data_IF_731596861170
#
_entry.id   IF_731596861170
#
_cell.length_a   1.000
_cell.length_b   1.000
_cell.length_c   1.000
_cell.angle_alpha   90.00
_cell.angle_beta   90.00
_cell.angle_gamma   90.00
#
_symmetry.space_group_name_H-M   'P 1'
#
loop_
_entity.id
_entity.type
_entity.pdbx_description
1 polymer ?
#
# COMPACT_ATOMS: atom_id res chain seq x y z
N UNK A 1 -22.38 -14.49 1.84
CA UNK A 1 -22.61 -13.45 0.19
C UNK A 1 -21.10 -12.91 0.09
N UNK A 2 -20.64 -13.58 -0.49
CA UNK A 2 -19.20 -12.94 -0.84
C UNK A 2 -19.25 -11.62 -0.78
N UNK A 3 -18.87 -10.74 -0.10
CA UNK A 3 -18.06 -9.02 0.17
C UNK A 3 -17.46 -9.35 -0.75
N UNK A 4 -17.25 -8.84 -2.33
CA UNK A 4 -15.67 -8.33 -2.89
C UNK A 4 -15.24 -7.48 -2.05
N UNK A 5 -13.94 -7.91 -2.01
CA UNK A 5 -13.08 -6.85 -1.41
C UNK A 5 -12.82 -5.47 -2.40
N UNK A 6 -13.78 -4.59 -1.63
CA UNK A 6 -14.11 -3.41 -2.88
C UNK A 6 -13.11 -2.44 -2.09
N UNK A 7 -12.92 -1.93 -1.33
CA UNK A 7 -12.55 -1.04 -0.76
C UNK A 7 -11.20 -1.00 0.27
N UNK A 8 -10.01 -0.56 -0.37
CA UNK A 8 -9.30 -0.56 1.04
C UNK A 8 -9.09 1.26 1.49
N UNK A 9 -9.69 1.07 2.71
CA UNK A 9 -9.57 2.42 3.41
C UNK A 9 -7.93 2.92 3.95
N UNK A 10 -7.42 4.06 3.85
CA UNK A 10 -6.08 4.00 3.83
C UNK A 10 -5.90 5.09 5.55
N UNK A 11 -5.16 5.22 6.52
CA UNK A 11 -4.81 6.17 6.58
C UNK A 11 -3.10 6.38 6.88
N UNK A 12 -3.01 7.80 6.34
CA UNK A 12 -1.44 8.09 6.46
C UNK A 12 -1.31 9.10 7.67
N UNK A 13 -0.10 8.91 8.13
CA UNK A 13 0.28 9.38 9.78
C UNK A 13 -1.24 10.25 10.07
N UNK A 14 -2.30 9.46 10.57
CA UNK A 14 -3.12 9.54 11.14
C UNK A 14 -4.26 10.28 10.97
N UNK A 15 -4.03 10.80 9.60
CA UNK A 15 -5.62 11.34 8.61
C UNK A 15 -6.06 10.09 7.43
N UNK A 16 -7.28 9.85 7.69
CA UNK A 16 -7.70 9.36 6.48
C UNK A 16 -7.93 9.55 5.19
N UNK A 17 -7.66 8.77 4.08
CA UNK A 17 -7.64 9.39 2.85
C UNK A 17 -8.89 8.72 2.41
N UNK A 18 -9.80 8.71 1.40
CA UNK A 18 -10.89 8.17 0.78
C UNK A 18 -9.81 7.79 -0.49
N UNK A 19 -10.03 6.42 -1.06
CA UNK A 19 -9.43 5.92 -1.87
C UNK A 19 -10.44 4.87 -3.09
N UNK A 20 -10.19 5.45 -4.53
CA UNK A 20 -10.90 4.96 -5.63
C UNK A 20 -10.92 3.36 -5.35
N UNK A 21 -11.57 2.73 -5.78
CA UNK A 21 -11.45 1.31 -6.45
C UNK A 21 -10.69 0.85 -6.95
N UNK A 22 -10.21 -0.36 -6.68
CA UNK A 22 -8.68 -0.72 -7.79
C UNK A 22 -7.31 -0.29 -6.83
N UNK A 23 -7.43 -0.09 -5.53
CA UNK A 23 -6.26 0.02 -4.69
C UNK A 23 -5.85 -1.44 -4.06
N UNK A 24 -4.51 -1.59 -4.34
CA UNK A 24 -3.65 -3.03 -3.83
C UNK A 24 -2.88 -2.68 -2.50
N UNK A 25 -2.65 -4.02 -2.22
CA UNK A 25 -1.75 -4.07 -1.29
C UNK A 25 -1.41 -5.42 -1.21
N UNK A 26 0.37 -5.16 -1.30
CA UNK A 26 1.28 -6.81 -1.42
C UNK A 26 2.06 -6.19 -0.09
N UNK A 27 1.94 -7.15 1.18
CA UNK A 27 2.10 -7.66 1.97
C UNK A 27 3.94 -7.75 1.81
N UNK A 28 4.83 -7.21 3.29
CA UNK A 28 6.32 -7.59 2.97
C UNK A 28 6.48 -9.18 3.23
N UNK A 29 7.63 -9.60 2.86
CA UNK A 29 8.05 -11.08 2.71
C UNK A 29 8.99 -11.66 2.35
N UNK A 30 9.15 -13.22 2.77
CA UNK A 30 10.39 -13.59 1.39
C UNK A 30 9.58 -13.98 0.28
N UNK A 31 10.13 -13.71 -0.87
CA UNK A 31 9.81 -14.76 -2.37
C UNK A 31 10.87 -15.89 -2.71
N UNK A 32 10.19 -16.94 -2.65
CA UNK A 32 10.66 -18.15 -3.60
C UNK A 32 11.11 -17.37 -5.21
N UNK A 33 12.70 -17.33 -5.46
CA UNK A 33 12.66 -17.32 -6.77
C UNK A 33 13.14 -18.83 -7.62
N UNK A 34 12.66 -19.01 -8.40
CA UNK A 34 13.04 -20.12 -9.36
C UNK A 34 14.38 -19.92 -10.35
N UNK A 35 15.32 -20.57 -9.74
CA UNK A 35 16.55 -20.58 -11.77
C UNK A 35 16.32 -21.83 -12.09
N UNK A 36 16.44 -21.34 -12.93
CA UNK A 36 17.28 -22.78 -14.03
C UNK A 36 18.38 -22.59 -14.51
N UNK A 37 18.79 -23.59 -14.14
CA UNK A 37 20.37 -23.68 -14.24
C UNK A 37 20.53 -25.11 -15.58
N UNK A 38 20.96 -25.16 -16.48
CA UNK A 38 21.14 -26.25 -17.48
C UNK A 38 19.84 -26.82 -17.23
N UNK A 39 19.79 -28.26 -16.75
CA UNK A 39 18.27 -28.95 -16.39
C UNK A 39 18.22 -29.31 -15.33
N UNK A 40 18.42 -28.21 -14.27
CA UNK A 40 17.97 -28.65 -12.30
C UNK A 40 16.88 -27.16 -12.39
N UNK A 41 16.29 -27.27 -11.56
CA UNK A 41 15.67 -26.08 -11.36
C UNK A 41 15.89 -25.77 -9.81
N UNK A 42 16.79 -24.72 -9.37
CA UNK A 42 16.85 -24.43 -8.39
C UNK A 42 16.31 -23.10 -7.94
N UNK A 43 15.99 -23.14 -6.59
CA UNK A 43 15.40 -22.29 -5.26
C UNK A 43 16.15 -21.38 -4.77
N UNK A 44 15.91 -19.92 -4.39
CA UNK A 44 16.90 -19.11 -3.60
C UNK A 44 16.08 -18.41 -3.41
N UNK A 45 15.78 -17.17 -1.72
CA UNK A 45 14.87 -17.10 -1.55
C UNK A 45 15.46 -15.34 -1.73
N UNK A 46 14.46 -14.36 -1.73
CA UNK A 46 14.73 -12.92 -2.42
C UNK A 46 13.64 -12.19 -0.99
N UNK A 47 14.09 -11.03 -0.50
CA UNK A 47 12.80 -10.35 0.71
C UNK A 47 12.59 -9.56 -0.36
N UNK A 48 10.87 -9.65 -0.46
CA UNK A 48 10.32 -8.21 -1.28
C UNK A 48 10.29 -7.43 -0.31
N UNK A 49 9.88 -6.21 -0.30
CA UNK A 49 9.22 -5.09 -0.08
C UNK A 49 7.94 -5.39 -0.27
N UNK A 50 6.76 -4.92 1.20
CA UNK A 50 5.35 -4.69 0.77
C UNK A 50 5.15 -3.18 -0.15
N UNK A 51 3.91 -2.87 -0.64
CA UNK A 51 3.99 -2.23 -1.94
C UNK A 51 2.57 -2.25 -1.52
N UNK A 52 1.97 -0.83 -1.31
CA UNK A 52 0.45 -0.05 -1.29
C UNK A 52 0.13 0.45 -2.45
N UNK A 53 -0.63 0.14 -3.28
CA UNK A 53 -1.02 1.25 -4.16
C UNK A 53 -2.54 1.41 -4.18
N UNK A 54 -2.66 3.07 -4.34
CA UNK A 54 -4.04 3.59 -4.00
C UNK A 54 -3.99 4.90 -4.80
N UNK A 55 -5.43 5.24 -4.96
CA UNK A 55 -5.75 6.33 -5.45
C UNK A 55 -6.31 7.50 -4.63
N UNK A 56 -5.63 7.98 -3.65
CA UNK A 56 -6.56 9.00 -2.59
C UNK A 56 -6.91 10.30 -3.90
N UNK A 57 -8.35 10.49 -3.02
CA UNK A 57 -8.97 11.60 -3.73
C UNK A 57 -8.67 12.85 -2.85
N UNK A 58 -8.46 14.09 -3.15
CA UNK A 58 -7.87 15.11 -2.48
C UNK A 58 -9.48 15.82 -2.46
N UNK A 59 -9.58 16.63 -1.26
CA UNK A 59 -10.78 17.61 -1.31
C UNK A 59 -10.07 18.63 -0.62
N UNK A 60 -10.74 20.30 -1.01
CA UNK A 60 -10.28 21.00 -0.54
C UNK A 60 -9.96 21.44 0.79
N UNK A 61 -8.63 21.72 0.59
CA UNK A 61 -8.06 22.30 2.03
C UNK A 61 -6.93 21.11 2.52
N UNK A 62 -6.50 20.15 1.73
CA UNK A 62 -5.28 18.77 1.74
C UNK A 62 -4.47 19.21 0.63
N UNK A 63 -2.93 19.36 1.34
CA UNK A 63 -1.68 19.91 0.81
C UNK A 63 -2.02 18.36 0.20
N UNK A 64 -0.67 18.50 -1.02
CA UNK A 64 -0.23 17.50 -1.64
C UNK A 64 1.08 17.13 -0.94
N UNK A 65 1.81 18.09 -0.19
CA UNK A 65 2.84 18.38 0.43
C UNK A 65 2.97 17.15 2.00
N UNK A 66 1.38 16.27 2.37
CA UNK A 66 1.08 15.50 2.84
C UNK A 66 2.17 14.42 2.49
N UNK A 67 2.21 14.14 1.33
CA UNK A 67 2.83 12.87 0.59
C UNK A 67 3.93 13.10 -0.06
N UNK A 68 5.03 13.88 0.72
CA UNK A 68 6.21 13.88 0.57
C UNK A 68 7.11 12.33 0.67
N UNK A 69 7.72 12.46 -0.40
CA UNK A 69 9.06 11.39 -0.60
C UNK A 69 9.83 11.42 0.46
N UNK A 70 10.42 12.69 1.43
CA UNK A 70 11.65 12.83 2.39
C UNK A 70 11.30 12.36 3.61
N UNK A 71 9.72 11.71 3.85
CA UNK A 71 8.48 11.73 4.76
C UNK A 71 8.43 9.71 5.47
N UNK A 72 9.17 9.35 6.03
CA UNK A 72 8.38 7.90 6.37
C UNK A 72 7.18 7.92 7.70
N UNK A 73 6.80 7.32 7.45
CA UNK A 73 5.25 7.33 8.55
C UNK A 73 4.63 6.12 8.60
N UNK A 74 3.70 6.19 9.30
CA UNK A 74 3.06 4.75 9.86
C UNK A 74 2.06 4.90 8.94
N UNK A 75 1.55 4.19 8.08
CA UNK A 75 0.06 3.67 7.26
C UNK A 75 -0.17 2.76 7.76
N UNK A 76 -1.69 2.65 7.76
CA UNK A 76 -2.47 1.69 8.35
C UNK A 76 -3.49 1.35 7.13
N UNK A 77 -3.78 0.32 6.76
CA UNK A 77 -5.12 -0.69 5.40
C UNK A 77 -5.48 -1.20 5.94
N UNK A 78 -6.92 -0.54 5.85
CA UNK A 78 -8.05 -1.40 6.31
C UNK A 78 -9.03 -1.74 4.99
N UNK A 79 -9.49 -2.86 5.16
CA UNK A 79 -10.00 -3.43 3.83
C UNK A 79 -11.48 -3.61 4.84
N UNK A 80 -12.29 -3.43 4.10
CA UNK A 80 -14.28 -4.44 4.29
C UNK A 80 -13.98 -5.71 4.58
N UNK A 81 -13.26 -6.39 4.77
CA UNK A 81 -13.21 -7.93 4.99
C UNK A 81 -12.74 -7.76 6.25
N UNK A 82 -12.43 -6.49 7.33
CA UNK A 82 -11.99 -7.06 8.51
C UNK A 82 -10.79 -7.07 9.03
N UNK A 83 -10.15 -6.95 8.12
CA UNK A 83 -8.56 -7.14 7.92
C UNK A 83 -8.12 -5.72 8.04
N UNK A 84 -7.13 -5.83 9.31
CA UNK A 84 -6.23 -4.29 9.12
C UNK A 84 -4.86 -4.38 8.96
N UNK A 85 -4.16 -3.87 8.42
CA UNK A 85 -2.31 -3.46 8.16
C UNK A 85 -1.45 -2.48 8.39
N UNK A 86 -0.67 -2.20 9.49
CA UNK A 86 -0.36 -1.29 9.93
C UNK A 86 1.15 -1.74 9.07
N UNK A 87 1.73 -0.40 8.74
CA UNK A 87 2.72 -0.46 8.17
C UNK A 87 3.94 0.87 8.77
N UNK A 88 4.18 0.89 9.67
CA UNK A 88 5.12 1.10 10.63
C UNK A 88 6.06 2.33 10.41
N UNK A 89 6.84 1.55 8.90
CA UNK A 89 7.89 2.07 8.07
C UNK A 89 7.81 2.17 6.70
N UNK A 90 6.43 2.92 6.78
CA UNK A 90 5.80 3.40 5.23
C UNK A 90 6.59 4.62 4.70
N UNK A 91 6.84 4.41 3.11
CA UNK A 91 7.33 5.60 2.53
C UNK A 91 6.97 5.39 1.18
N UNK A 92 7.21 6.86 0.53
CA UNK A 92 6.51 7.40 -0.76
C UNK A 92 7.38 7.29 -1.73
N UNK A 93 7.41 6.27 -3.11
CA UNK A 93 8.23 6.69 -3.82
C UNK A 93 8.24 7.37 -4.42
N UNK A 94 6.77 8.25 -5.10
CA UNK A 94 6.95 9.07 -6.42
C UNK A 94 6.08 10.36 -5.47
N UNK A 95 6.44 11.77 -5.42
CA UNK A 95 5.37 12.77 -5.03
C UNK A 95 4.28 12.02 -6.11
N UNK A 96 3.29 12.57 -5.79
CA UNK A 96 2.08 12.20 -6.40
C UNK A 96 1.77 13.19 -7.31
N UNK A 97 0.86 12.75 -8.52
CA UNK A 97 0.56 13.64 -9.91
C UNK A 97 -0.85 13.86 -9.32
N UNK A 98 -1.81 15.35 -9.07
CA UNK A 98 -2.73 15.81 -8.89
C UNK A 98 -3.49 15.78 -10.24
N UNK A 99 -4.17 14.72 -10.63
CA UNK A 99 -5.05 14.58 -11.72
C UNK A 99 -6.38 15.05 -12.05
N UNK A 100 -6.59 16.53 -12.71
CA UNK A 100 -8.21 17.24 -12.66
C UNK A 100 -9.71 16.20 -12.40
N UNK A 101 -9.22 14.91 -13.01
CA UNK A 101 -10.54 13.76 -12.76
C UNK A 101 -10.98 13.70 -11.04
N UNK A 102 -11.21 14.69 -10.86
CA UNK A 102 -12.06 14.67 -9.25
C UNK A 102 -10.97 15.09 -8.36
N UNK A 103 -9.52 15.09 -8.33
CA UNK A 103 -8.79 15.58 -7.59
C UNK A 103 -7.90 14.18 -7.12
N UNK A 104 -7.94 13.03 -8.15
CA UNK A 104 -7.03 11.98 -7.99
C UNK A 104 -5.36 12.34 -7.80
N UNK A 105 -5.57 11.52 -6.75
CA UNK A 105 -3.54 11.46 -6.77
C UNK A 105 -2.95 10.12 -6.56
N UNK A 106 -2.44 9.28 -7.61
CA UNK A 106 -1.93 8.17 -7.30
C UNK A 106 -0.74 7.54 -6.78
N UNK A 107 -0.91 7.09 -5.44
CA UNK A 107 0.43 7.22 -4.65
C UNK A 107 1.09 5.77 -4.12
N UNK A 108 2.23 5.37 -4.24
CA UNK A 108 2.51 3.97 -3.79
C UNK A 108 3.59 4.30 -2.59
N UNK A 109 2.83 3.50 -1.78
CA UNK A 109 3.71 3.40 -0.73
C UNK A 109 4.68 1.95 -0.38
N UNK A 110 5.42 2.24 -0.22
CA UNK A 110 6.65 0.87 0.48
C UNK A 110 7.09 0.63 1.76
N UNK A 111 7.17 -0.61 2.27
CA UNK A 111 7.01 -0.69 3.38
C UNK A 111 8.09 -1.96 3.63
N UNK A 112 8.96 -2.17 4.40
CA UNK A 112 9.61 -3.27 4.79
C UNK A 112 8.90 -4.25 6.09
N UNK A 113 7.99 -3.41 7.13
CA UNK A 113 7.16 -4.13 8.16
C UNK A 113 6.27 -4.25 8.03
N UNK A 114 5.11 -5.01 8.59
CA UNK A 114 3.81 -5.18 8.50
C UNK A 114 3.56 -5.58 9.54
N UNK A 115 2.30 -5.19 10.94
CA UNK A 115 1.47 -5.72 11.45
C UNK A 115 0.34 -6.37 10.74
N UNK A 116 -0.47 -7.24 11.19
CA UNK A 116 -1.32 -7.71 11.11
C UNK A 116 -2.52 -7.62 12.50
N UNK A 117 -3.51 -6.54 11.80
CA UNK A 117 -4.59 -6.45 13.44
C UNK A 117 -6.20 -7.13 12.41
N UNK A 118 -6.13 -8.29 12.64
CA UNK A 118 -7.30 -9.13 12.88
C UNK A 118 -8.61 -8.39 13.93
N UNK A 119 -9.64 -7.75 13.58
CA UNK A 119 -10.25 -7.76 14.40
C UNK A 119 -11.80 -8.70 14.09
N UNK A 120 -11.23 -9.93 15.17
CA UNK A 120 -12.23 -11.22 15.44
C UNK A 120 -13.98 -10.53 15.62
#
# INVERSE_FOLDING_TARGET
>A
MAQTVGVLYIWWRGQQYECVDGSTIKLPGWKNNTQVTGGSVQRYQSFSAGEVKCTPVLKKGMSLDAFDTDVQGELQVKSTIGHAWVLPDAYILEKPTLSDMGGKAAITFNAGLYQEVISS
#
